data_IF_321644023730
#
_entry.id   IF_321644023730
#
_cell.length_a   1.000
_cell.length_b   1.000
_cell.length_c   1.000
_cell.angle_alpha   90.00
_cell.angle_beta   90.00
_cell.angle_gamma   90.00
#
_symmetry.space_group_name_H-M   'P 1'
#
loop_
_entity.id
_entity.type
_entity.pdbx_description
1 polymer ?
#
# COMPACT_ATOMS: atom_id res chain seq x y z
N UNK A 1 -0.66 -1.37 -9.80
CA UNK A 1 0.66 -2.79 -10.71
C UNK A 1 -0.74 -3.76 -10.29
N UNK A 2 -0.82 -4.89 -10.89
CA UNK A 2 -1.56 -6.21 -11.06
C UNK A 2 -0.88 -7.34 -9.76
N UNK A 3 0.66 -6.56 -9.11
CA UNK A 3 1.67 -7.88 -8.66
C UNK A 3 2.47 -7.10 -8.77
N UNK A 4 3.12 -6.66 -7.35
CA UNK A 4 4.52 -6.31 -6.82
C UNK A 4 5.69 -6.84 -7.59
N UNK A 5 6.50 -5.56 -7.99
CA UNK A 5 7.94 -6.01 -9.04
C UNK A 5 8.89 -5.25 -8.41
N UNK A 6 8.90 -4.51 -6.93
CA UNK A 6 9.75 -3.76 -6.41
C UNK A 6 9.68 -2.31 -6.92
N UNK A 7 10.38 -1.26 -6.38
CA UNK A 7 10.65 0.36 -6.97
C UNK A 7 10.79 0.85 -8.13
N UNK A 8 11.95 -0.52 -8.58
CA UNK A 8 12.58 -0.13 -10.19
C UNK A 8 11.47 0.15 -11.26
N UNK A 9 10.73 -1.32 -11.02
CA UNK A 9 9.61 -1.25 -12.10
C UNK A 9 8.54 -0.64 -12.27
N UNK A 10 8.27 -0.03 -10.96
CA UNK A 10 7.18 0.88 -10.72
C UNK A 10 7.49 2.39 -11.50
N UNK A 11 8.94 2.72 -11.25
CA UNK A 11 8.95 4.14 -10.94
C UNK A 11 9.76 4.38 -13.20
N UNK A 12 9.50 2.79 -13.64
CA UNK A 12 10.29 2.56 -15.10
C UNK A 12 9.04 2.39 -16.13
N UNK A 13 7.79 2.08 -15.53
CA UNK A 13 6.53 2.25 -16.26
C UNK A 13 5.73 3.63 -15.91
N UNK A 14 6.14 4.23 -14.97
CA UNK A 14 5.60 5.71 -14.78
C UNK A 14 6.56 6.64 -15.63
N UNK A 15 7.74 6.39 -15.89
CA UNK A 15 8.98 7.32 -16.73
C UNK A 15 8.75 6.98 -18.52
N UNK A 16 8.00 6.02 -18.66
CA UNK A 16 7.83 5.16 -20.03
C UNK A 16 6.83 6.56 -20.46
N UNK A 17 5.73 6.79 -19.77
CA UNK A 17 4.57 7.49 -20.38
C UNK A 17 4.41 8.75 -19.46
N UNK A 18 5.60 9.20 -19.72
CA UNK A 18 6.03 10.56 -19.96
C UNK A 18 7.34 11.00 -20.62
N UNK A 19 6.80 12.54 -20.89
CA UNK A 19 8.36 13.34 -21.99
C UNK A 19 9.47 12.90 -21.32
N UNK A 20 10.30 13.38 -21.99
CA UNK A 20 11.63 12.87 -21.54
C UNK A 20 12.55 13.71 -20.67
N UNK A 21 11.66 15.21 -20.75
CA UNK A 21 12.94 16.26 -19.92
C UNK A 21 11.76 16.55 -18.59
N UNK A 22 10.40 15.84 -18.73
CA UNK A 22 9.65 15.67 -17.36
C UNK A 22 10.46 15.91 -16.08
N UNK A 23 10.82 16.81 -15.00
CA UNK A 23 11.00 16.26 -13.97
C UNK A 23 9.94 15.02 -13.23
N UNK A 24 10.14 14.30 -12.64
CA UNK A 24 9.67 13.61 -11.66
C UNK A 24 10.17 13.30 -10.02
N UNK A 25 9.58 13.45 -9.02
CA UNK A 25 9.23 13.51 -7.83
C UNK A 25 8.96 12.02 -7.28
N UNK A 26 10.15 11.19 -7.25
CA UNK A 26 9.51 10.04 -6.50
C UNK A 26 9.21 9.91 -4.99
N UNK A 27 8.56 9.60 -4.42
CA UNK A 27 7.73 9.89 -2.91
C UNK A 27 7.21 8.38 -2.84
N UNK A 28 7.70 7.50 -1.53
CA UNK A 28 7.09 6.83 -0.87
C UNK A 28 5.63 7.12 -0.50
N UNK A 29 4.68 6.87 0.04
CA UNK A 29 3.43 6.96 0.23
C UNK A 29 3.07 6.43 1.84
N UNK A 30 4.37 5.82 2.75
CA UNK A 30 4.02 5.58 3.70
C UNK A 30 4.93 6.50 4.98
N UNK A 31 5.56 7.35 4.63
CA UNK A 31 6.48 7.99 4.57
C UNK A 31 5.72 9.42 5.86
N UNK A 32 6.40 9.63 7.24
CA UNK A 32 6.09 10.85 7.71
C UNK A 32 7.08 12.25 7.13
N UNK A 33 6.57 13.57 7.42
CA UNK A 33 6.98 14.91 6.83
C UNK A 33 6.74 15.63 7.77
N UNK A 34 7.47 16.27 8.84
CA UNK A 34 7.09 17.09 9.79
C UNK A 34 7.26 18.68 9.39
N UNK A 35 8.75 18.95 8.58
CA UNK A 35 8.86 19.97 8.19
C UNK A 35 8.65 20.40 6.99
N UNK A 36 7.06 20.79 6.68
CA UNK A 36 6.79 21.45 5.12
C UNK A 36 7.71 22.56 4.83
N UNK A 37 8.15 23.19 5.53
CA UNK A 37 8.71 24.79 5.33
C UNK A 37 10.18 24.24 4.64
N UNK A 38 10.95 23.27 5.44
CA UNK A 38 12.32 22.81 4.88
C UNK A 38 11.66 21.77 3.34
N UNK A 39 11.30 20.71 3.87
CA UNK A 39 10.57 20.03 2.92
C UNK A 39 10.39 20.29 1.54
N UNK A 40 10.29 21.84 1.42
CA UNK A 40 9.87 22.75 -0.26
C UNK A 40 11.08 23.17 -0.36
N UNK A 41 12.27 23.61 0.33
CA UNK A 41 13.38 24.04 0.23
C UNK A 41 14.12 22.77 -0.57
N UNK A 42 14.19 21.63 0.54
CA UNK A 42 15.06 20.40 -0.59
C UNK A 42 14.60 20.22 -1.74
N UNK A 43 13.01 20.01 -2.06
CA UNK A 43 12.49 19.82 -3.18
C UNK A 43 12.84 20.71 -4.00
N UNK A 44 13.06 21.95 -4.00
CA UNK A 44 13.22 22.62 -4.73
C UNK A 44 15.09 23.17 -5.50
N UNK A 45 15.90 22.27 -4.43
CA UNK A 45 17.53 21.81 -4.55
C UNK A 45 18.25 20.89 -5.21
N UNK A 46 16.43 20.02 -5.07
CA UNK A 46 16.64 18.72 -5.80
C UNK A 46 15.93 19.24 -7.23
N UNK A 47 15.14 19.39 -7.54
CA UNK A 47 14.60 19.92 -8.46
C UNK A 47 15.63 20.77 -9.43
N UNK A 48 16.49 21.36 -9.28
CA UNK A 48 17.49 22.44 -9.56
C UNK A 48 18.60 21.57 -10.08
N UNK A 49 19.05 20.68 -9.45
CA UNK A 49 20.38 19.33 -9.63
C UNK A 49 19.38 18.55 -10.83
N UNK A 50 18.17 18.11 -10.45
CA UNK A 50 17.55 17.43 -11.47
C UNK A 50 17.63 17.56 -13.23
N UNK A 51 17.93 19.09 -13.45
CA UNK A 51 17.49 20.02 -14.52
C UNK A 51 18.84 19.79 -15.11
N UNK A 52 19.83 19.95 -14.38
CA UNK A 52 21.21 19.53 -14.77
C UNK A 52 21.58 18.20 -14.94
N UNK A 53 20.50 16.97 -15.10
CA UNK A 53 20.72 15.70 -15.77
C UNK A 53 21.22 14.96 -14.51
N UNK A 54 21.30 15.50 -12.95
CA UNK A 54 21.23 13.89 -12.01
C UNK A 54 20.44 13.35 -11.79
N UNK A 55 20.58 12.11 -10.93
CA UNK A 55 19.77 11.71 -10.41
C UNK A 55 19.48 12.01 -8.72
N UNK A 56 18.69 12.97 -8.05
CA UNK A 56 18.89 13.55 -6.97
C UNK A 56 17.91 12.39 -6.22
N UNK A 57 18.78 11.40 -5.05
CA UNK A 57 18.16 11.69 -3.66
C UNK A 57 18.00 12.51 -2.49
N UNK A 58 17.55 12.05 -1.36
CA UNK A 58 17.50 12.87 -0.42
C UNK A 58 18.28 12.34 0.67
N UNK A 59 18.83 12.76 1.67
CA UNK A 59 19.78 12.07 3.03
C UNK A 59 19.64 12.55 3.87
N UNK A 60 18.68 11.76 4.79
CA UNK A 60 18.55 12.11 6.62
C UNK A 60 19.55 12.29 7.10
N UNK A 61 19.76 13.28 8.05
CA UNK A 61 20.77 13.27 8.62
C UNK A 61 20.84 12.53 9.82
N UNK A 62 21.38 11.49 9.92
CA UNK A 62 21.14 10.61 10.77
C UNK A 62 21.60 11.30 12.53
N UNK A 63 20.34 10.65 13.17
CA UNK A 63 20.38 11.05 15.07
C UNK A 63 20.46 9.76 15.84
N UNK A 64 20.78 9.01 15.17
CA UNK A 64 21.07 7.57 16.09
C UNK A 64 21.79 6.39 15.03
N UNK A 65 22.49 5.39 15.41
CA UNK A 65 23.09 4.24 14.65
C UNK A 65 21.24 3.27 14.39
N UNK A 66 20.93 3.57 13.15
CA UNK A 66 19.68 2.71 12.64
C UNK A 66 20.63 1.24 11.74
N UNK A 67 20.15 0.62 12.21
CA UNK A 67 20.69 -1.00 11.09
C UNK A 67 19.42 -1.14 10.31
N UNK A 68 18.54 -0.70 10.11
CA UNK A 68 17.17 -0.87 9.23
C UNK A 68 16.84 0.15 7.84
N UNK A 69 18.14 0.93 7.78
CA UNK A 69 18.19 1.88 6.80
C UNK A 69 18.91 1.85 6.34
N UNK A 70 18.80 2.34 4.46
CA UNK A 70 20.10 2.54 3.46
C UNK A 70 20.93 3.51 4.21
N UNK A 71 22.75 3.92 4.19
CA UNK A 71 23.34 4.85 4.08
C UNK A 71 23.58 4.77 2.98
N UNK A 72 24.30 6.66 2.84
CA UNK A 72 24.55 7.25 1.31
C UNK A 72 26.13 8.17 1.90
N UNK A 73 26.84 7.69 2.17
CA UNK A 73 28.09 8.50 1.88
C UNK A 73 28.15 9.29 1.16
N UNK A 74 28.85 10.76 1.29
CA UNK A 74 28.19 11.96 1.18
C UNK A 74 29.84 12.81 0.56
N UNK A 75 30.31 13.08 -0.45
CA UNK A 75 31.01 14.67 -0.62
C UNK A 75 30.55 15.74 -0.86
N UNK A 76 30.14 16.31 -0.37
CA UNK A 76 29.31 17.46 -0.71
C UNK A 76 28.27 16.85 -1.17
N UNK A 77 27.95 17.44 -2.51
CA UNK A 77 26.38 16.62 -2.96
C UNK A 77 27.01 15.28 -3.50
N UNK A 78 27.86 14.85 -3.68
CA UNK A 78 28.27 13.63 -4.22
C UNK A 78 27.99 12.77 -3.75
N UNK A 79 26.87 11.69 -4.35
CA UNK A 79 27.02 10.33 -3.76
C UNK A 79 28.16 9.53 -4.01
N UNK A 80 29.06 9.16 -2.94
CA UNK A 80 30.17 8.09 -2.81
C UNK A 80 29.85 6.59 -3.14
N UNK A 81 28.93 6.23 -1.79
CA UNK A 81 28.60 4.75 -1.89
C UNK A 81 27.29 4.85 -1.37
N UNK A 82 26.54 3.41 -1.39
CA UNK A 82 25.57 3.26 -1.09
C UNK A 82 25.87 1.71 0.14
N UNK A 83 25.15 1.99 0.76
CA UNK A 83 25.47 0.62 2.19
C UNK A 83 24.37 0.68 2.61
N UNK A 84 23.57 -0.97 2.20
CA UNK A 84 22.38 -1.33 2.75
C UNK A 84 22.43 -1.56 3.90
N UNK A 85 21.64 -1.48 4.80
CA UNK A 85 21.35 -2.12 6.25
C UNK A 85 22.76 -2.98 7.10
N UNK A 86 23.78 -1.40 7.11
CA UNK A 86 25.09 -2.11 7.69
C UNK A 86 24.51 -2.26 9.17
N UNK A 87 25.56 -3.37 9.98
CA UNK A 87 25.57 -3.87 11.68
C UNK A 87 25.18 -2.81 12.07
N UNK A 88 24.97 -2.85 13.37
CA UNK A 88 25.13 -1.69 14.51
C UNK A 88 26.44 -0.96 14.70
N UNK A 89 27.90 -1.78 14.60
CA UNK A 89 29.12 -0.73 14.26
C UNK A 89 29.48 -0.40 13.49
N UNK A 90 29.15 -0.85 12.52
CA UNK A 90 29.26 -0.20 10.89
C UNK A 90 28.30 1.07 11.08
N UNK A 91 27.21 1.04 11.22
CA UNK A 91 26.11 2.28 11.74
C UNK A 91 26.61 3.30 12.65
N UNK A 92 27.46 3.07 13.78
CA UNK A 92 28.45 3.83 14.27
C UNK A 92 28.95 4.20 14.20
N UNK A 93 29.98 3.97 12.99
CA UNK A 93 30.62 4.55 12.03
C UNK A 93 30.58 5.83 11.33
N UNK A 94 29.39 5.51 10.57
CA UNK A 94 28.66 5.76 10.06
C UNK A 94 28.26 7.14 10.30
N UNK A 95 27.83 7.21 11.29
CA UNK A 95 27.31 8.33 12.29
C UNK A 95 28.61 9.11 12.84
N UNK A 96 29.45 8.47 13.58
CA UNK A 96 30.46 9.22 14.05
C UNK A 96 31.23 9.90 12.74
N UNK A 97 31.76 9.26 11.50
CA UNK A 97 31.90 10.18 10.67
C UNK A 97 31.30 11.39 10.03
N UNK A 98 29.85 11.45 10.14
CA UNK A 98 29.31 12.14 9.59
C UNK A 98 28.85 13.31 8.16
N UNK A 99 29.45 12.20 7.29
CA UNK A 99 29.11 12.86 6.02
C UNK A 99 28.87 11.12 5.47
N UNK A 100 27.45 10.44 6.35
CA UNK A 100 26.89 10.08 5.95
C UNK A 100 25.43 10.26 6.54
N UNK A 101 24.26 9.92 5.20
CA UNK A 101 22.62 9.57 5.61
C UNK A 101 22.31 8.85 5.44
N UNK A 102 21.28 8.64 5.73
CA UNK A 102 20.10 7.43 5.31
C UNK A 102 19.10 8.18 4.28
N UNK A 103 19.10 7.19 3.39
CA UNK A 103 18.29 7.08 2.49
C UNK A 103 17.24 7.22 2.94
N UNK A 104 16.02 8.55 2.19
CA UNK A 104 14.76 8.44 2.48
C UNK A 104 14.08 7.82 1.42
N UNK A 105 14.35 7.41 0.48
CA UNK A 105 13.86 6.45 -0.28
C UNK A 105 13.16 7.50 -1.70
N UNK A 106 13.02 8.83 -1.69
CA UNK A 106 12.97 9.58 -2.45
C UNK A 106 13.96 10.01 -3.31
N UNK A 107 13.76 10.38 -4.61
CA UNK A 107 13.90 10.56 -5.93
C UNK A 107 13.68 11.57 -6.68
N UNK A 108 14.72 12.80 -7.22
CA UNK A 108 14.22 13.57 -8.12
C UNK A 108 14.78 13.71 -9.55
N UNK A 109 14.75 13.31 -10.62
CA UNK A 109 15.17 13.28 -11.83
C UNK A 109 14.51 14.08 -13.17
N UNK A 110 15.03 13.69 -13.84
CA UNK A 110 14.16 14.10 -15.46
C UNK A 110 13.92 12.34 -15.97
N UNK A 111 12.77 12.08 -16.34
CA UNK A 111 12.28 10.85 -16.81
C UNK A 111 13.20 9.99 -18.07
N UNK A 112 13.83 11.03 -18.59
CA UNK A 112 14.66 10.35 -19.83
C UNK A 112 16.30 9.91 -19.47
N UNK A 113 16.82 11.21 -18.01
CA UNK A 113 17.74 10.58 -17.61
C UNK A 113 17.70 9.53 -16.89
N UNK A 114 16.55 9.22 -15.82
CA UNK A 114 16.20 7.91 -15.57
C UNK A 114 16.32 6.41 -16.50
N UNK A 115 15.58 6.46 -17.23
CA UNK A 115 15.55 5.37 -18.34
C UNK A 115 17.02 5.65 -18.96
N UNK A 116 17.75 6.21 -19.18
CA UNK A 116 18.72 6.07 -20.16
C UNK A 116 19.82 5.39 -19.47
N UNK A 117 19.93 6.17 -17.56
CA UNK A 117 20.50 5.10 -16.51
C UNK A 117 19.81 3.57 -16.79
N UNK A 118 18.67 3.39 -16.05
CA UNK A 118 18.00 2.37 -16.40
C UNK A 118 18.46 1.51 -17.53
N UNK A 119 18.51 1.39 -18.96
CA UNK A 119 18.54 1.01 -19.92
C UNK A 119 20.52 0.48 -19.53
N UNK A 120 21.08 1.39 -19.31
CA UNK A 120 22.52 1.22 -19.06
C UNK A 120 22.95 -0.03 -18.09
N UNK A 121 22.49 -0.01 -16.59
CA UNK A 121 22.36 -0.92 -15.60
C UNK A 121 21.77 -1.89 -15.07
N UNK A 122 20.22 -1.92 -15.80
CA UNK A 122 19.14 -2.66 -15.28
C UNK A 122 18.55 -3.01 -17.08
N UNK A 123 19.28 -3.37 -18.32
CA UNK A 123 18.40 -3.47 -19.57
C UNK A 123 17.67 -4.22 -19.55
N UNK A 124 17.28 -5.30 -18.46
CA UNK A 124 16.34 -6.44 -18.72
C UNK A 124 15.30 -6.03 -18.36
N UNK A 125 15.09 -4.81 -17.13
CA UNK A 125 13.83 -3.78 -16.69
C UNK A 125 13.50 -2.91 -17.58
N UNK A 126 13.87 -2.17 -17.94
CA UNK A 126 13.76 -1.20 -19.05
C UNK A 126 13.17 -2.01 -20.16
N UNK A 127 13.84 -2.47 -21.00
CA UNK A 127 13.34 -3.54 -22.20
C UNK A 127 11.25 -4.37 -21.63
N UNK A 128 11.64 -4.97 -20.67
CA UNK A 128 10.25 -5.49 -20.03
C UNK A 128 9.69 -4.64 -19.74
N UNK A 129 9.83 -3.40 -18.94
CA UNK A 129 8.60 -2.22 -19.13
C UNK A 129 8.57 -1.67 -20.26
N UNK A 130 8.85 -1.29 -21.34
CA UNK A 130 8.51 -0.84 -22.56
C UNK A 130 7.79 -1.56 -23.03
N UNK A 131 8.10 -3.51 -23.13
CA UNK A 131 7.23 -3.68 -23.46
C UNK A 131 6.07 -4.36 -23.24
N UNK A 132 5.82 -4.55 -21.67
CA UNK A 132 4.60 -4.63 -20.68
C UNK A 132 3.56 -3.17 -20.91
N UNK A 133 3.97 -2.42 -21.31
CA UNK A 133 3.32 -1.04 -21.90
C UNK A 133 2.73 -1.17 -23.19
N UNK A 134 3.47 -1.85 -23.83
CA UNK A 134 3.24 -2.10 -25.76
C UNK A 134 3.80 -0.85 -26.39
N UNK A 135 3.24 -0.94 -27.92
CA UNK A 135 3.16 0.84 -28.52
C UNK A 135 2.08 1.40 -28.36
N UNK A 136 1.48 1.24 -27.14
CA UNK A 136 0.18 2.60 -27.44
C UNK A 136 0.79 3.86 -27.08
N UNK A 137 1.68 3.96 -26.47
CA UNK A 137 2.45 5.30 -26.37
C UNK A 137 3.33 5.68 -27.09
N UNK A 138 3.56 5.44 -28.00
CA UNK A 138 4.33 5.66 -29.12
C UNK A 138 3.72 6.63 -29.94
N UNK A 139 1.67 6.69 -29.63
CA UNK A 139 1.31 7.56 -30.94
C UNK A 139 0.46 8.77 -30.27
N UNK A 140 0.55 8.92 -28.97
CA UNK A 140 0.83 10.08 -28.02
C UNK A 140 1.45 11.50 -27.92
N UNK A 141 2.62 11.49 -28.02
CA UNK A 141 3.61 12.33 -28.68
C UNK A 141 3.50 13.15 -29.85
N UNK A 142 2.49 13.51 -30.28
CA UNK A 142 2.07 13.97 -31.36
C UNK A 142 0.25 14.61 -31.49
N UNK A 143 0.27 15.30 -30.13
CA UNK A 143 -0.42 16.38 -30.14
C UNK A 143 -0.37 17.25 -30.15
N UNK A 144 0.84 18.30 -31.32
CA UNK A 144 0.75 19.61 -31.57
C UNK A 144 -1.01 20.17 -31.44
N UNK A 145 -0.68 21.21 -31.11
CA UNK A 145 -1.62 22.73 -31.06
C UNK A 145 -2.84 22.99 -32.39
N UNK A 146 -3.71 22.45 -32.48
CA UNK A 146 -5.20 23.48 -32.95
C UNK A 146 -6.28 22.95 -32.79
N UNK A 147 -6.99 23.64 -31.38
CA UNK A 147 -8.72 24.02 -31.65
C UNK A 147 -9.66 23.14 -30.68
N UNK A 148 -10.79 23.58 -29.98
CA UNK A 148 -11.36 22.78 -29.26
C UNK A 148 -11.26 23.35 -28.05
N UNK A 149 -11.58 24.23 -27.40
CA UNK A 149 -11.92 23.99 -25.76
C UNK A 149 -13.08 22.31 -25.35
N UNK A 150 -12.67 22.23 -23.93
CA UNK A 150 -13.75 21.95 -22.84
C UNK A 150 -13.83 20.33 -23.43
N UNK A 151 -13.50 19.06 -22.87
CA UNK A 151 -13.78 18.16 -22.09
C UNK A 151 -12.95 17.58 -21.00
N UNK A 152 -13.74 17.67 -19.78
CA UNK A 152 -13.25 16.84 -18.57
C UNK A 152 -12.30 15.89 -18.42
N UNK A 153 -10.75 16.04 -18.07
CA UNK A 153 -9.83 15.07 -17.98
C UNK A 153 -9.93 13.85 -17.23
N UNK A 154 -10.53 12.82 -18.13
CA UNK A 154 -10.75 11.68 -18.07
C UNK A 154 -9.24 11.23 -18.02
N UNK A 155 -8.45 11.28 -16.28
CA UNK A 155 -7.14 10.52 -16.01
C UNK A 155 -7.37 9.17 -17.04
N UNK A 156 -6.37 8.88 -18.11
CA UNK A 156 -6.66 7.89 -18.30
C UNK A 156 -5.79 6.75 -17.84
N UNK A 157 -6.20 5.77 -16.96
CA UNK A 157 -5.01 5.06 -16.06
C UNK A 157 -4.90 3.89 -16.84
N UNK A 158 -3.52 3.81 -16.97
CA UNK A 158 -2.83 2.72 -17.50
C UNK A 158 -2.78 1.37 -16.81
N UNK A 159 -3.50 0.42 -16.91
CA UNK A 159 -3.23 -1.02 -16.79
C UNK A 159 -2.22 -1.71 -17.56
N UNK A 160 -1.79 -2.42 -16.71
CA UNK A 160 -0.63 -3.42 -17.63
C UNK A 160 -1.31 -4.70 -17.10
N UNK A 161 -1.20 -5.87 -17.62
CA UNK A 161 -2.10 -6.91 -17.56
C UNK A 161 -0.59 -7.43 -16.80
N UNK A 162 -1.57 -8.43 -15.88
CA UNK A 162 -0.64 -9.95 -15.09
C UNK A 162 0.47 -10.71 -15.62
N UNK A 163 -0.02 -10.80 -16.61
CA UNK A 163 1.53 -11.27 -17.20
C UNK A 163 2.62 -10.94 -17.48
N UNK A 164 2.27 -9.67 -18.43
CA UNK A 164 3.45 -8.53 -18.36
C UNK A 164 3.89 -8.08 -17.12
N UNK A 165 3.35 -8.10 -16.05
CA UNK A 165 4.06 -7.53 -15.04
C UNK A 165 5.13 -8.87 -14.30
N UNK A 166 3.94 -9.58 -14.60
CA UNK A 166 5.02 -11.38 -13.74
C UNK A 166 6.68 -11.23 -14.59
N UNK A 167 6.43 -10.79 -16.27
CA UNK A 167 7.69 -11.37 -16.64
C UNK A 167 8.92 -9.88 -16.47
N UNK A 168 8.46 -8.70 -15.80
CA UNK A 168 9.59 -7.60 -15.41
C UNK A 168 10.29 -8.26 -13.96
N UNK A 169 11.71 -8.46 -14.02
CA UNK A 169 12.49 -8.38 -12.94
C UNK A 169 12.34 -7.43 -11.66
N UNK A 170 12.01 -8.25 -10.63
CA UNK A 170 11.97 -7.74 -9.43
C UNK A 170 13.32 -7.27 -9.20
N UNK A 171 13.40 -5.32 -8.68
CA UNK A 171 14.61 -5.05 -7.93
C UNK A 171 13.68 -3.91 -7.95
N UNK A 172 15.00 -3.14 -6.85
CA UNK A 172 14.94 -1.70 -6.31
C UNK A 172 15.78 -0.89 -7.42
N UNK A 173 15.18 0.38 -7.32
CA UNK A 173 15.58 1.57 -7.71
C UNK A 173 17.01 1.53 -7.26
N UNK A 174 17.51 1.81 -6.08
CA UNK A 174 18.59 2.18 -5.56
C UNK A 174 19.50 0.72 -5.76
N UNK A 175 19.09 -0.23 -5.68
CA UNK A 175 20.10 -1.56 -6.63
C UNK A 175 20.25 -1.68 -7.89
N UNK A 176 18.90 -1.22 -8.64
CA UNK A 176 19.01 -1.24 -10.39
C UNK A 176 19.74 -0.62 -10.73
N UNK A 177 19.70 1.07 -10.91
CA UNK A 177 20.16 2.46 -10.76
C UNK A 177 21.59 2.80 -9.69
N UNK A 178 20.92 3.44 -8.70
CA UNK A 178 21.46 4.36 -7.91
C UNK A 178 22.94 4.12 -7.44
N UNK A 179 22.64 2.75 -7.15
CA UNK A 179 24.32 2.13 -6.26
C UNK A 179 25.35 2.54 -7.42
N UNK A 180 25.11 1.94 -8.73
CA UNK A 180 26.10 2.23 -10.26
C UNK A 180 25.95 3.28 -10.85
N UNK A 181 25.14 3.96 -10.86
CA UNK A 181 24.94 5.62 -11.31
C UNK A 181 26.56 6.52 -11.10
N UNK A 182 27.07 7.06 -12.03
CA UNK A 182 28.34 8.34 -11.36
C UNK A 182 27.27 9.65 -11.47
N UNK A 183 26.29 9.75 -11.72
CA UNK A 183 25.00 10.80 -11.81
C UNK A 183 24.35 11.30 -10.74
N UNK A 184 24.76 10.30 -9.51
CA UNK A 184 23.90 10.48 -8.31
C UNK A 184 24.13 11.48 -7.37
N UNK A 185 23.81 12.54 -7.23
CA UNK A 185 23.65 13.60 -6.15
C UNK A 185 22.69 12.95 -4.78
N UNK A 186 22.72 13.60 -3.38
CA UNK A 186 22.20 13.88 -2.01
C UNK A 186 22.32 15.02 -1.67
N UNK A 187 20.80 14.92 -1.34
CA UNK A 187 20.23 16.32 -0.75
C UNK A 187 20.35 16.15 0.30
N UNK A 188 21.45 16.95 1.25
CA UNK A 188 21.35 16.61 3.23
C UNK A 188 19.52 17.15 3.55
N UNK A 189 18.86 16.40 4.33
CA UNK A 189 17.89 17.04 4.42
C UNK A 189 17.21 16.62 5.64
N UNK A 190 16.77 18.02 6.73
CA UNK A 190 16.33 17.68 7.85
C UNK A 190 15.32 17.98 8.30
N UNK A 191 14.07 17.15 7.59
CA UNK A 191 12.60 17.55 7.19
C UNK A 191 11.58 17.26 8.32
N UNK A 192 12.56 16.73 9.16
CA UNK A 192 11.47 15.95 10.51
C UNK A 192 10.91 14.51 10.01
N UNK A 193 11.88 13.80 9.05
CA UNK A 193 10.90 12.55 8.26
C UNK A 193 11.38 11.33 9.16
N UNK A 194 10.43 10.22 9.19
CA UNK A 194 10.67 8.92 9.55
C UNK A 194 9.37 8.22 8.58
N UNK A 195 10.10 7.03 8.75
CA UNK A 195 9.73 6.06 7.54
C UNK A 195 8.36 5.19 8.14
N UNK A 196 8.20 5.65 9.32
CA UNK A 196 7.19 4.73 10.11
C UNK A 196 7.05 3.14 9.88
N UNK A 197 8.19 2.51 9.89
CA UNK A 197 8.76 1.32 9.35
C UNK A 197 8.10 0.12 10.51
N UNK A 198 8.04 0.71 11.62
CA UNK A 198 7.91 -0.20 13.08
C UNK A 198 7.09 0.29 13.83
N UNK A 199 6.34 -0.28 14.62
CA UNK A 199 5.80 -0.18 15.88
C UNK A 199 6.49 1.13 17.18
N UNK A 200 7.69 0.33 16.90
CA UNK A 200 8.96 1.48 17.96
C UNK A 200 8.47 3.12 17.07
N UNK A 201 8.42 3.24 15.91
CA UNK A 201 8.38 4.69 15.32
C UNK A 201 7.16 5.10 15.30
N UNK A 202 5.91 3.96 15.29
CA UNK A 202 4.89 4.77 15.29
C UNK A 202 4.44 5.40 16.75
N UNK A 203 4.83 4.56 18.05
CA UNK A 203 5.05 4.74 19.23
C UNK A 203 5.83 6.27 19.31
N UNK A 204 7.08 6.39 18.79
CA UNK A 204 7.56 7.88 19.02
C UNK A 204 6.66 9.03 18.00
N UNK A 205 5.86 8.83 17.18
CA UNK A 205 5.09 9.71 16.73
C UNK A 205 3.51 9.82 17.32
N UNK A 206 3.35 9.05 17.95
CA UNK A 206 2.04 9.31 19.11
C UNK A 206 2.14 9.88 19.79
N UNK A 207 1.07 11.08 20.21
CA UNK A 207 0.96 11.45 21.69
C UNK A 207 0.62 10.95 22.81
N UNK A 208 1.27 11.03 23.79
CA UNK A 208 1.50 10.41 25.00
C UNK A 208 1.03 10.97 26.24
N UNK A 209 0.79 9.83 27.36
CA UNK A 209 0.09 10.78 28.77
C UNK A 209 1.35 11.00 29.11
N UNK A 210 0.98 11.57 30.42
CA UNK A 210 1.78 11.58 31.49
C UNK A 210 3.08 10.09 32.22
N UNK A 211 2.42 9.34 31.81
CA UNK A 211 3.45 8.03 32.19
C UNK A 211 3.48 7.67 30.86
N UNK A 212 4.32 8.46 29.61
CA UNK A 212 4.55 7.46 28.55
C UNK A 212 3.27 6.77 27.93
N UNK A 213 2.54 6.24 27.75
CA UNK A 213 1.79 5.66 27.30
C UNK A 213 1.11 6.25 26.46
N UNK A 214 0.92 5.62 24.95
CA UNK A 214 0.30 6.68 23.48
C UNK A 214 -1.12 6.62 24.04
N UNK A 215 -1.77 8.07 23.71
CA UNK A 215 -3.29 7.86 23.82
C UNK A 215 -4.05 7.21 23.27
N UNK A 216 -5.39 6.89 23.81
CA UNK A 216 -6.37 6.05 23.95
C UNK A 216 -7.36 6.14 24.25
N UNK A 217 -8.15 6.48 23.59
CA UNK A 217 -9.56 6.74 24.27
C UNK A 217 -10.42 5.47 24.84
N UNK A 218 -10.01 4.15 24.58
CA UNK A 218 -10.29 2.62 25.02
C UNK A 218 -9.61 2.41 25.83
N UNK A 219 -8.73 3.66 26.72
CA UNK A 219 -7.56 2.83 27.32
C UNK A 219 -7.64 3.01 28.64
N UNK A 220 -7.30 2.50 29.40
CA UNK A 220 -7.20 2.09 30.75
C UNK A 220 -6.12 1.51 31.73
N UNK A 221 -5.32 2.02 32.62
CA UNK A 221 -4.35 1.32 32.80
C UNK A 221 -4.11 1.37 34.79
N UNK A 222 -3.43 1.02 35.51
CA UNK A 222 -3.19 0.58 36.50
C UNK A 222 -1.58 0.88 36.58
N UNK A 223 -0.69 1.66 37.02
CA UNK A 223 0.84 1.55 37.42
C UNK A 223 1.53 1.41 36.28
N UNK A 224 1.05 1.41 35.12
CA UNK A 224 1.72 1.00 33.58
C UNK A 224 2.04 2.29 32.50
N UNK A 225 3.83 1.92 32.02
CA UNK A 225 4.00 3.17 31.56
C UNK A 225 5.04 2.68 30.22
N UNK A 226 4.98 3.87 29.56
CA UNK A 226 6.16 3.76 28.36
C UNK A 226 5.75 2.65 27.46
N UNK A 227 3.92 2.31 27.10
CA UNK A 227 3.45 1.92 26.21
C UNK A 227 2.99 2.20 25.39
N UNK A 228 2.86 1.39 23.93
CA UNK A 228 1.83 2.06 22.73
C UNK A 228 1.06 1.21 23.43
N UNK A 229 -0.52 1.74 23.08
CA UNK A 229 -1.51 1.34 23.28
C UNK A 229 -2.73 1.67 21.36
N UNK A 230 -2.51 0.81 20.93
CA UNK A 230 -3.08 0.87 19.36
C UNK A 230 -4.54 0.03 19.22
N UNK A 231 -5.65 0.51 18.80
CA UNK A 231 -6.50 0.04 18.59
C UNK A 231 -7.71 0.66 19.62
N UNK A 232 -8.84 0.51 18.45
CA UNK A 232 -10.16 1.11 18.50
C UNK A 232 -11.54 0.13 18.93
N UNK A 233 -11.25 -1.45 18.66
CA UNK A 233 -12.35 -2.07 18.57
C UNK A 233 -12.77 -2.42 20.20
N UNK A 234 -12.23 -2.72 21.15
CA UNK A 234 -11.87 -3.65 22.40
C UNK A 234 -11.89 -2.37 23.65
N UNK A 235 -12.09 -2.68 24.63
CA UNK A 235 -11.24 -2.20 25.49
C UNK A 235 -10.00 -2.27 25.90
N UNK A 236 -8.63 -1.76 26.15
CA UNK A 236 -7.18 -2.03 26.65
C UNK A 236 -7.44 -1.75 27.80
N UNK A 237 -6.54 -2.43 28.37
CA UNK A 237 -6.53 -2.48 29.97
C UNK A 237 -5.19 -3.09 30.67
N UNK A 238 -4.49 -2.55 31.12
CA UNK A 238 -3.04 -2.78 31.41
C UNK A 238 -3.01 -2.46 33.30
N UNK A 239 -2.16 -3.18 33.63
CA UNK A 239 -1.72 -3.64 34.98
C UNK A 239 -0.26 -3.78 35.51
N UNK A 240 0.13 -3.05 35.76
CA UNK A 240 1.41 -3.41 36.04
C UNK A 240 2.37 -3.30 35.06
N UNK A 241 2.42 -3.51 33.87
CA UNK A 241 3.57 -3.41 32.86
C UNK A 241 3.83 -2.22 32.37
N UNK A 242 5.43 -2.26 31.64
CA UNK A 242 5.94 -1.17 31.15
C UNK A 242 6.71 -1.77 29.81
N UNK A 243 7.19 -0.64 29.02
CA UNK A 243 8.10 -1.10 27.65
C UNK A 243 6.91 -1.86 26.92
N UNK A 244 6.27 -2.00 26.41
CA UNK A 244 4.71 -2.88 25.68
C UNK A 244 5.03 -2.13 24.48
N UNK A 245 4.58 -3.16 23.14
CA UNK A 245 3.63 -2.44 22.30
C UNK A 245 2.45 -3.53 22.33
N UNK A 246 1.27 -2.90 22.69
CA UNK A 246 -0.29 -3.73 22.66
C UNK A 246 -0.35 -3.26 20.93
N UNK A 247 -1.15 -3.69 20.05
CA UNK A 247 -2.09 -3.68 19.17
C UNK A 247 -2.74 -4.78 19.11
N UNK A 248 -4.10 -3.78 19.04
CA UNK A 248 -5.75 -4.79 18.87
C UNK A 248 -6.35 -4.39 17.75
N UNK A 249 -6.30 -4.82 16.60
CA UNK A 249 -7.24 -5.06 15.53
C UNK A 249 -8.50 -6.27 15.83
N UNK A 250 -9.50 -5.76 15.00
CA UNK A 250 -10.61 -6.53 15.32
C UNK A 250 -10.44 -8.13 14.55
N UNK A 251 -9.21 -8.45 13.90
CA UNK A 251 -8.82 -9.87 13.65
C UNK A 251 -7.15 -10.21 14.08
N UNK A 252 -6.46 -9.38 14.91
CA UNK A 252 -5.52 -9.87 15.57
C UNK A 252 -4.97 -8.92 17.13
N UNK A 253 -4.38 -9.48 17.72
CA UNK A 253 -4.23 -8.91 18.96
C UNK A 253 -2.10 -9.10 18.89
N UNK A 254 -1.17 -8.08 18.73
CA UNK A 254 -0.22 -8.32 18.78
C UNK A 254 0.35 -7.45 20.05
N UNK A 255 1.11 -8.24 21.47
CA UNK A 255 1.84 -8.29 22.30
C UNK A 255 3.27 -8.32 22.15
N UNK A 256 3.92 -7.18 21.77
CA UNK A 256 5.73 -7.10 21.72
C UNK A 256 6.32 -6.06 23.30
N UNK A 257 7.60 -6.91 22.84
CA UNK A 257 8.30 -5.71 23.85
C UNK A 257 8.73 -4.82 22.70
N UNK A 258 8.57 -3.44 23.40
CA UNK A 258 9.23 -2.32 22.78
C UNK A 258 10.65 -2.41 22.49
N UNK A 259 11.07 -2.14 21.43
CA UNK A 259 12.36 -2.73 20.95
C UNK A 259 12.48 -3.75 19.92
N UNK A 260 11.62 -4.44 20.28
CA UNK A 260 11.28 -5.70 19.26
C UNK A 260 10.08 -5.95 18.30
N UNK A 261 10.00 -4.28 17.85
CA UNK A 261 9.07 -4.60 16.67
C UNK A 261 8.86 -5.38 15.49
N UNK A 262 10.68 -4.94 15.33
CA UNK A 262 11.36 -5.57 13.63
C UNK A 262 10.78 -6.88 13.68
N UNK A 263 10.57 -7.75 14.71
CA UNK A 263 10.33 -9.04 14.63
C UNK A 263 9.36 -9.33 14.00
N UNK A 264 8.24 -8.36 14.13
CA UNK A 264 6.95 -8.67 13.42
C UNK A 264 7.37 -9.30 12.32
N UNK A 265 7.93 -8.86 11.72
CA UNK A 265 8.03 -9.59 9.72
C UNK A 265 8.20 -10.77 9.82
N UNK A 266 8.89 -11.60 11.32
CA UNK A 266 8.89 -12.92 11.20
C UNK A 266 7.73 -13.80 11.29
N UNK A 267 6.60 -13.12 12.74
CA UNK A 267 5.73 -13.76 12.93
C UNK A 267 4.37 -14.23 11.91
N UNK A 268 4.55 -12.74 10.98
CA UNK A 268 3.71 -12.46 9.48
C UNK A 268 4.50 -13.40 8.50
N UNK A 269 5.68 -13.87 7.89
CA UNK A 269 5.70 -15.11 7.69
C UNK A 269 5.82 -16.52 8.55
N UNK A 270 5.62 -16.69 9.56
CA UNK A 270 5.18 -18.11 9.95
C UNK A 270 3.66 -17.98 9.92
N UNK A 271 2.83 -17.20 10.22
CA UNK A 271 1.33 -16.75 9.66
C UNK A 271 0.88 -17.56 7.98
N UNK A 272 1.58 -16.90 7.31
CA UNK A 272 1.00 -16.89 5.71
C UNK A 272 0.86 -18.64 5.10
N UNK A 273 1.55 -19.25 6.07
CA UNK A 273 1.14 -20.84 6.05
C UNK A 273 -0.25 -21.78 6.58
N UNK A 274 -0.65 -20.36 7.75
CA UNK A 274 -1.79 -21.06 8.59
C UNK A 274 -3.13 -19.88 8.40
N UNK A 275 -2.78 -18.77 8.02
CA UNK A 275 -4.07 -17.83 7.87
C UNK A 275 -3.59 -17.09 6.33
N UNK A 276 -5.02 -16.19 6.48
CA UNK A 276 -4.77 -15.23 5.23
C UNK A 276 -4.84 -13.88 5.49
N UNK A 277 -4.76 -13.38 7.21
CA UNK A 277 -4.42 -12.20 7.96
C UNK A 277 -3.36 -11.37 7.49
N UNK A 278 -2.55 -12.06 6.80
CA UNK A 278 -1.61 -11.62 6.30
C UNK A 278 -1.46 -11.10 5.09
N UNK A 279 -2.61 -10.86 4.10
CA UNK A 279 -3.43 -10.69 2.65
C UNK A 279 -4.81 -9.95 2.90
N UNK A 280 -5.49 -10.61 3.42
CA UNK A 280 -6.94 -10.34 3.83
C UNK A 280 -7.26 -9.83 5.07
N UNK A 281 -7.55 -8.75 5.38
CA UNK A 281 -8.03 -8.79 7.23
C UNK A 281 -9.53 -8.27 7.06
N UNK A 282 -10.21 -8.13 7.98
CA UNK A 282 -11.71 -8.20 8.26
C UNK A 282 -12.35 -7.50 7.24
N UNK A 283 -11.74 -6.35 7.03
CA UNK A 283 -12.25 -5.48 6.02
C UNK A 283 -11.65 -5.26 4.32
N UNK A 284 -12.47 -6.23 3.52
CA UNK A 284 -11.50 -6.38 2.07
C UNK A 284 -12.28 -4.99 1.43
N UNK A 285 -11.74 -4.52 0.25
CA UNK A 285 -11.83 -3.13 -0.28
C UNK A 285 -11.73 -3.50 -1.63
N UNK A 286 -13.20 -3.55 -2.41
CA UNK A 286 -13.45 -3.80 -4.06
C UNK A 286 -13.72 -2.33 -4.53
N UNK A 287 -14.05 -3.31 -6.16
CA UNK A 287 -14.42 -1.36 -7.01
C UNK A 287 -15.86 -1.05 -6.73
N UNK A 288 -16.45 -1.74 -6.45
CA UNK A 288 -17.83 -1.88 -5.80
C UNK A 288 -18.08 -1.21 -4.65
N UNK A 289 -17.38 -1.57 -3.62
CA UNK A 289 -17.71 -1.27 -2.01
C UNK A 289 -16.78 -1.69 -1.22
N UNK A 290 -17.17 -2.53 -0.12
CA UNK A 290 -16.37 -3.63 0.84
C UNK A 290 -17.21 -4.28 1.28
N UNK A 291 -16.29 -5.91 1.89
CA UNK A 291 -17.11 -6.63 2.73
C UNK A 291 -16.20 -7.02 3.88
N UNK A 292 -17.26 -7.04 5.06
CA UNK A 292 -16.06 -7.41 6.41
C UNK A 292 -16.35 -8.50 7.01
N UNK A 293 -15.85 -9.52 7.14
CA UNK A 293 -15.87 -10.73 7.88
C UNK A 293 -16.33 -10.63 9.32
N UNK A 294 -17.09 -10.76 9.64
CA UNK A 294 -18.08 -10.60 11.34
C UNK A 294 -17.60 -11.64 12.11
N UNK A 295 -17.79 -12.71 11.15
CA UNK A 295 -17.76 -14.36 12.09
C UNK A 295 -17.25 -15.11 11.12
N UNK A 296 -16.23 -16.36 11.47
CA UNK A 296 -15.72 -17.22 10.26
C UNK A 296 -15.56 -18.66 11.03
N UNK A 297 -16.75 -19.55 10.94
CA UNK A 297 -16.30 -20.69 11.50
C UNK A 297 -16.49 -21.83 10.10
N UNK A 298 -16.25 -23.17 10.77
CA UNK A 298 -16.08 -24.07 9.53
C UNK A 298 -17.21 -24.56 9.03
N UNK A 299 -18.55 -24.36 9.89
CA UNK A 299 -19.71 -24.21 8.90
C UNK A 299 -20.27 -23.18 8.71
N UNK A 300 -20.35 -22.03 9.07
CA UNK A 300 -20.68 -20.79 8.60
C UNK A 300 -19.87 -19.47 8.95
N UNK A 301 -20.31 -18.81 7.75
CA UNK A 301 -19.61 -17.53 7.76
C UNK A 301 -20.33 -16.19 7.85
N UNK A 302 -20.04 -15.12 8.29
CA UNK A 302 -21.28 -13.96 8.56
C UNK A 302 -20.32 -12.21 7.46
N UNK A 303 -20.83 -12.11 7.28
CA UNK A 303 -20.28 -11.02 6.31
C UNK A 303 -20.95 -10.08 6.61
N UNK A 304 -20.47 -8.65 6.72
CA UNK A 304 -21.35 -6.97 6.00
C UNK A 304 -20.62 -7.29 4.50
N UNK A 305 -21.75 -6.35 3.84
CA UNK A 305 -21.84 -5.98 2.91
C UNK A 305 -21.80 -4.55 2.21
N UNK A 306 -21.04 -3.62 2.11
CA UNK A 306 -21.55 -2.71 1.75
C UNK A 306 -21.12 -2.16 0.41
N UNK A 307 -21.94 -2.23 -0.47
CA UNK A 307 -22.16 -1.78 -1.95
C UNK A 307 -22.04 -0.54 -2.24
N UNK A 308 -21.14 0.50 -2.96
CA UNK A 308 -21.55 1.97 -3.06
C UNK A 308 -22.79 2.19 -4.74
N UNK A 309 -23.26 3.41 -4.26
CA UNK A 309 -23.95 3.82 -5.23
C UNK A 309 -24.02 3.63 -6.36
N UNK A 310 -24.38 2.79 -7.62
CA UNK A 310 -24.52 2.46 -8.83
C UNK A 310 -23.61 1.49 -8.74
N UNK A 311 -23.11 0.68 -7.53
CA UNK A 311 -22.17 -0.63 -7.57
C UNK A 311 -22.86 -1.76 -7.63
N UNK A 312 -22.06 -2.69 -8.38
CA UNK A 312 -22.90 -4.39 -8.34
C UNK A 312 -21.98 -5.26 -8.05
N UNK A 313 -22.25 -6.26 -7.59
CA UNK A 313 -21.11 -7.75 -7.34
C UNK A 313 -21.23 -8.39 -8.44
N UNK A 314 -19.98 -9.36 -9.10
CA UNK A 314 -20.30 -10.43 -10.10
C UNK A 314 -21.63 -11.25 -10.06
N UNK A 315 -21.87 -11.34 -11.44
CA UNK A 315 -22.78 -12.15 -11.47
C UNK A 315 -22.17 -13.82 -11.11
N UNK A 316 -22.85 -14.45 -9.85
CA UNK A 316 -22.10 -16.22 -9.52
C UNK A 316 -22.92 -16.51 -9.29
N UNK A 317 -22.45 -18.18 -8.71
CA UNK A 317 -22.34 -19.26 -8.05
C UNK A 317 -22.00 -19.78 -7.21
N UNK A 318 -22.58 -20.70 -6.27
CA UNK A 318 -21.19 -21.27 -5.60
C UNK A 318 -22.12 -22.95 -5.16
N UNK A 319 -21.28 -24.26 -5.31
CA UNK A 319 -21.69 -25.29 -5.17
C UNK A 319 -22.13 -25.87 -3.47
N UNK A 320 -20.86 -25.57 -2.97
CA UNK A 320 -20.94 -25.77 -1.10
C UNK A 320 -21.76 -25.34 -0.37
N UNK A 321 -21.75 -23.97 -0.61
CA UNK A 321 -22.90 -23.34 0.57
C UNK A 321 -24.20 -22.44 -0.07
N UNK A 322 -25.23 -22.23 1.18
CA UNK A 322 -26.10 -21.82 0.72
C UNK A 322 -25.81 -20.41 1.36
N UNK A 323 -26.84 -18.96 1.17
CA UNK A 323 -26.48 -17.74 1.62
C UNK A 323 -28.17 -17.00 1.65
N UNK A 324 -27.94 -16.42 2.90
CA UNK A 324 -29.01 -15.63 3.35
C UNK A 324 -28.59 -14.27 3.18
N UNK A 325 -29.18 -13.69 2.87
CA UNK A 325 -28.54 -11.92 2.64
C UNK A 325 -29.74 -11.56 3.30
N UNK A 326 -29.47 -10.19 4.42
CA UNK A 326 -30.45 -9.56 5.07
C UNK A 326 -30.36 -8.03 4.49
N UNK A 327 -31.07 -6.89 4.09
CA UNK A 327 -30.42 -5.82 4.13
C UNK A 327 -31.26 -4.72 5.06
N UNK A 328 -29.65 -4.20 5.68
CA UNK A 328 -29.46 -3.51 6.87
C UNK A 328 -29.57 -2.04 6.51
N UNK A 329 -29.42 -1.78 5.31
CA UNK A 329 -29.81 -0.29 4.76
C UNK A 329 -29.89 0.12 3.32
N UNK A 330 -30.58 0.92 2.61
CA UNK A 330 -30.79 1.36 1.44
C UNK A 330 -31.42 0.24 0.84
N UNK A 331 -31.51 -0.14 -0.33
CA UNK A 331 -32.20 -1.00 -1.45
C UNK A 331 -31.17 -1.87 -2.34
N UNK A 332 -31.38 -3.04 -1.98
CA UNK A 332 -30.72 -3.63 -3.17
C UNK A 332 -31.71 -4.50 -4.33
N UNK A 333 -31.26 -4.86 -5.75
CA UNK A 333 -31.73 -5.65 -6.48
C UNK A 333 -31.23 -6.49 -6.58
N UNK A 334 -31.42 -7.55 -6.53
CA UNK A 334 -31.04 -9.21 -6.30
C UNK A 334 -30.92 -10.07 -7.77
N UNK A 335 -30.35 -10.39 -8.36
CA UNK A 335 -30.55 -11.38 -9.21
C UNK A 335 -31.44 -12.76 -8.57
N UNK A 336 -31.83 -13.67 -9.00
CA UNK A 336 -31.82 -14.95 -8.52
C UNK A 336 -32.21 -16.05 -9.19
N UNK A 337 -31.37 -16.64 -9.89
CA UNK A 337 -31.69 -17.50 -11.49
C UNK A 337 -32.06 -16.44 -12.72
N UNK A 338 -33.24 -16.55 -12.49
CA UNK A 338 -34.19 -15.65 -14.02
C UNK A 338 -34.47 -14.29 -13.38
N UNK A 339 -34.94 -14.44 -12.38
CA UNK A 339 -35.62 -12.81 -11.73
C UNK A 339 -34.74 -12.42 -10.83
N UNK A 340 -35.29 -10.97 -11.02
CA UNK A 340 -35.01 -10.14 -9.86
C UNK A 340 -35.73 -9.24 -9.19
N UNK A 341 -35.26 -9.04 -7.80
CA UNK A 341 -36.11 -9.23 -6.74
C UNK A 341 -35.65 -7.71 -5.99
N UNK A 342 -36.41 -7.07 -5.88
CA UNK A 342 -36.06 -5.82 -4.66
C UNK A 342 -35.75 -5.71 -3.82
N UNK A 343 -35.12 -5.54 -3.11
CA UNK A 343 -35.36 -5.72 -1.45
C UNK A 343 -35.06 -4.31 -0.55
N UNK A 344 -35.72 -4.11 0.25
CA UNK A 344 -36.07 -2.88 1.22
C UNK A 344 -34.93 -3.30 2.23
N UNK A 345 -34.70 -2.42 3.25
CA UNK A 345 -34.14 -2.36 4.73
C UNK A 345 -34.77 -3.36 5.29
N UNK A 346 -34.48 -4.22 6.14
CA UNK A 346 -35.27 -5.39 6.86
C UNK A 346 -36.10 -6.44 6.44
N UNK A 347 -35.89 -6.50 4.86
CA UNK A 347 -36.03 -7.38 4.28
C UNK A 347 -34.96 -8.43 3.57
N UNK A 348 -35.33 -9.45 3.60
CA UNK A 348 -33.91 -11.33 2.96
C UNK A 348 -34.47 -11.45 2.05
N UNK A 349 -33.39 -12.55 1.76
CA UNK A 349 -33.62 -13.40 0.26
C UNK A 349 -32.75 -15.02 0.80
N UNK A 350 -33.12 -16.06 0.91
CA UNK A 350 -32.33 -16.98 0.74
C UNK A 350 -31.94 -17.58 -1.29
N UNK A 351 -30.67 -17.66 -0.57
CA UNK A 351 -30.05 -18.13 -2.03
C UNK A 351 -29.43 -19.85 -2.27
N UNK A 352 -30.06 -20.39 -2.75
CA UNK A 352 -29.74 -22.07 -2.92
C UNK A 352 -28.63 -22.55 -3.40
N UNK A 353 -27.82 -23.29 -3.06
CA UNK A 353 -26.61 -23.97 -3.88
C UNK A 353 -27.09 -23.78 -5.17
N UNK A 354 -25.70 -23.55 -6.22
CA UNK A 354 -25.78 -24.10 -7.38
C UNK A 354 -26.25 -23.19 -7.97
N UNK A 355 -27.84 -22.22 -7.23
CA UNK A 355 -28.51 -20.52 -7.96
C UNK A 355 -27.50 -19.50 -8.67
N UNK A 356 -27.51 -18.84 -9.72
CA UNK A 356 -27.16 -17.87 -9.90
C UNK A 356 -27.84 -16.86 -8.95
N UNK A 357 -27.00 -15.94 -8.99
CA UNK A 357 -27.29 -14.51 -8.09
C UNK A 357 -26.04 -13.41 -8.08
N UNK A 358 -26.71 -12.37 -7.97
CA UNK A 358 -26.28 -10.92 -8.25
C UNK A 358 -26.57 -10.07 -7.03
N UNK A 359 -25.75 -8.96 -6.83
CA UNK A 359 -26.07 -7.98 -5.75
C UNK A 359 -25.87 -6.78 -6.65
N UNK A 360 -27.03 -6.17 -6.65
CA UNK A 360 -26.76 -4.54 -7.08
C UNK A 360 -27.31 -3.07 -6.38
N UNK A 361 -26.78 -2.53 -6.21
CA UNK A 361 -27.34 -1.26 -5.84
C UNK A 361 -27.08 0.03 -6.51
N UNK A 362 -28.40 -0.27 -6.97
CA UNK A 362 -29.18 0.78 -8.18
C UNK A 362 -29.65 2.69 -7.35
N UNK A 363 -29.35 2.47 -6.10
CA UNK A 363 -29.92 3.69 -5.02
C UNK A 363 -28.10 4.73 -5.14
N UNK A 364 -29.09 5.68 -4.50
CA UNK A 364 -28.08 6.74 -4.43
C UNK A 364 -27.45 6.86 -3.12
N UNK A 365 -27.70 6.11 -2.18
CA UNK A 365 -26.49 5.58 -0.82
C UNK A 365 -26.31 4.66 -1.04
N UNK A 366 -25.39 4.14 -0.16
CA UNK A 366 -25.12 3.04 0.05
C UNK A 366 -25.68 2.01 0.48
N UNK A 367 -25.65 0.87 -0.02
CA UNK A 367 -26.77 -0.18 0.00
C UNK A 367 -25.70 -0.95 1.13
N UNK A 368 -26.29 -1.89 2.46
CA UNK A 368 -25.26 -2.66 3.33
C UNK A 368 -26.54 -3.58 3.76
N UNK A 369 -25.91 -4.71 3.51
CA UNK A 369 -26.04 -6.07 3.53
C UNK A 369 -25.58 -6.99 4.64
N UNK A 370 -26.29 -8.13 5.70
CA UNK A 370 -25.73 -8.98 6.22
C UNK A 370 -25.75 -10.25 5.26
N UNK A 371 -24.52 -10.78 4.98
CA UNK A 371 -24.30 -11.98 4.30
C UNK A 371 -24.45 -13.50 5.45
N UNK A 372 -25.03 -14.21 5.48
CA UNK A 372 -24.75 -15.25 6.08
C UNK A 372 -24.96 -16.66 5.01
N UNK A 373 -23.39 -17.24 4.99
CA UNK A 373 -22.90 -18.18 4.38
C UNK A 373 -23.01 -19.48 5.43
N UNK A 374 -23.79 -20.65 5.11
CA UNK A 374 -23.51 -21.68 5.61
C UNK A 374 -23.66 -23.11 4.50
N UNK A 375 -22.79 -24.03 4.97
CA UNK A 375 -22.46 -24.85 4.46
C UNK A 375 -21.03 -25.79 4.73
N UNK A 376 -21.02 -26.92 3.96
CA UNK A 376 -19.54 -27.71 4.29
C UNK A 376 -18.36 -26.99 3.97
N UNK A 377 -18.17 -26.15 3.10
CA UNK A 377 -17.17 -25.25 2.56
C UNK A 377 -17.15 -23.82 2.02
N UNK A 378 -16.79 -22.94 2.73
CA UNK A 378 -17.07 -21.53 2.56
C UNK A 378 -15.70 -20.95 1.92
N UNK A 379 -14.47 -21.42 1.35
CA UNK A 379 -13.50 -21.03 0.19
C UNK A 379 -14.52 -19.81 -0.51
N UNK A 380 -13.37 -19.00 -0.85
CA UNK A 380 -13.89 -18.31 -2.12
C UNK A 380 -13.51 -18.61 -3.58
N UNK A 381 -12.84 -19.73 -3.66
CA UNK A 381 -12.77 -20.98 -4.29
C UNK A 381 -13.76 -21.52 -5.04
N UNK A 382 -14.72 -21.83 -4.24
CA UNK A 382 -16.00 -22.51 -4.98
C UNK A 382 -17.05 -21.37 -5.86
N UNK A 383 -16.59 -20.03 -5.80
CA UNK A 383 -17.29 -18.81 -6.55
C UNK A 383 -17.24 -18.94 -7.99
N UNK A 384 -17.84 -19.61 -9.08
CA UNK A 384 -17.88 -19.45 -10.36
C UNK A 384 -18.07 -17.99 -10.74
N UNK A 385 -17.70 -17.39 -10.89
CA UNK A 385 -18.07 -16.00 -12.07
C UNK A 385 -18.60 -15.98 -13.33
N UNK A 386 -19.58 -15.40 -13.40
CA UNK A 386 -20.29 -15.66 -14.93
C UNK A 386 -20.07 -14.32 -15.94
N UNK A 387 -19.82 -13.10 -14.70
CA UNK A 387 -20.63 -11.40 -15.44
C UNK A 387 -19.08 -10.97 -14.56
N UNK A 388 -18.49 -10.17 -14.69
CA UNK A 388 -17.92 -9.23 -13.55
C UNK A 388 -17.35 -7.77 -14.63
N UNK A 389 -17.95 -6.72 -14.09
CA UNK A 389 -17.99 -5.76 -14.50
C UNK A 389 -15.87 -4.95 -14.76
N UNK A 390 -15.76 -5.84 -13.40
CA UNK A 390 -14.21 -4.83 -13.03
C UNK A 390 -13.26 -6.30 -13.77
N UNK A 391 -13.60 -7.52 -14.25
CA UNK A 391 -12.47 -7.90 -14.87
C UNK A 391 -11.34 -8.72 -13.76
N UNK A 392 -11.91 -9.15 -13.04
CA UNK A 392 -10.99 -9.65 -11.63
C UNK A 392 -11.17 -11.09 -12.57
N UNK A 393 -9.30 -11.73 -12.64
CA UNK A 393 -9.28 -12.53 -12.92
C UNK A 393 -9.10 -13.80 -11.79
N UNK A 394 -10.03 -14.30 -10.64
CA UNK A 394 -9.47 -15.60 -9.95
C UNK A 394 -10.83 -16.13 -10.12
#
# INVERSE_FOLDING_TARGET
EPVGRNTAPAIALACLALEKDEIVLVTPSDHLVKDEAQYRKVLQEAKDLAKSDYLVTFGIKPTFAETGFGYIEADGLDAKAFHEKPDFEKATAYLMAGNYYWNSGMFCFKAGVFLDELQKYAPQIYEACKKALGNEVETSSNHNAHGSEVSTSSKKVIKIDKASMLNIPEDSIDYAVMEKSSKVKVVPSDIGWSDVGSFDALYDELPKDENGNSINEKYVQIDSKNNLIYGNERKITTVDIEDLIIVDTGDALLISKKGSSQKVKNIVQKIRGDSELHNIHLTAHRPWGTYTILEDNPKYKIKRIEVKPQGRLSLQKHFHRSEHWTVVSGTAIVTLGEREVILRANESIYIPMGELHRLQNAGKLNLVIIETQIGDYLGEDDIVRIDDDYKREE
#
